data_IF_104609339323
#
_entry.id   IF_104609339323
#
_cell.length_a   1.000
_cell.length_b   1.000
_cell.length_c   1.000
_cell.angle_alpha   90.00
_cell.angle_beta   90.00
_cell.angle_gamma   90.00
#
_symmetry.space_group_name_H-M   'P 1'
#
loop_
_entity.id
_entity.type
_entity.pdbx_description
1 polymer ?
#
# COMPACT_ATOMS: atom_id res chain seq x y z
N UNK A 1 16.29 19.35 27.95
CA UNK A 1 15.29 19.50 27.77
C UNK A 1 14.10 18.52 27.17
N UNK A 2 13.27 19.26 27.66
CA UNK A 2 11.83 18.75 27.62
C UNK A 2 11.68 18.02 26.41
N UNK A 3 11.72 16.91 26.45
CA UNK A 3 10.74 16.21 25.29
C UNK A 3 9.28 16.01 25.58
N UNK A 4 8.92 16.92 24.78
CA UNK A 4 7.59 17.43 24.53
C UNK A 4 6.62 16.12 23.78
N UNK A 5 6.28 15.12 24.11
CA UNK A 5 5.49 14.00 23.06
C UNK A 5 4.34 14.59 22.90
N UNK A 6 3.70 14.70 21.29
CA UNK A 6 2.27 15.37 21.23
C UNK A 6 1.43 14.38 21.65
N UNK A 7 0.21 14.76 21.85
CA UNK A 7 -0.75 13.92 22.68
C UNK A 7 -1.26 14.20 20.93
N UNK A 8 -1.57 12.52 19.98
CA UNK A 8 -2.13 12.51 18.61
C UNK A 8 -3.34 11.88 19.17
N UNK A 9 -5.03 12.68 18.62
CA UNK A 9 -5.84 12.56 19.16
C UNK A 9 -6.30 11.58 18.00
N UNK A 10 -7.43 10.42 18.47
CA UNK A 10 -7.89 9.33 17.73
C UNK A 10 -8.51 10.31 16.69
N UNK A 11 -7.76 9.47 15.13
CA UNK A 11 -8.52 9.97 13.74
C UNK A 11 -10.20 9.64 13.47
N UNK A 12 -10.81 8.06 14.64
CA UNK A 12 -11.06 7.95 14.45
C UNK A 12 -12.69 8.81 15.02
N UNK A 13 -12.17 9.04 16.51
CA UNK A 13 -13.17 10.10 17.13
C UNK A 13 -13.22 11.51 16.72
N UNK A 14 -12.12 11.78 15.79
CA UNK A 14 -11.89 13.05 15.19
C UNK A 14 -12.84 13.38 13.87
N UNK A 15 -13.05 11.99 13.31
CA UNK A 15 -13.71 11.82 11.89
C UNK A 15 -15.37 11.61 12.55
N UNK A 16 -15.94 11.82 13.67
CA UNK A 16 -17.44 11.83 14.09
C UNK A 16 -16.87 13.29 14.53
N UNK A 17 -16.58 14.37 14.73
CA UNK A 17 -16.60 15.55 14.76
C UNK A 17 -17.26 16.54 13.82
N UNK A 18 -17.89 16.87 13.39
CA UNK A 18 -18.42 18.26 12.44
C UNK A 18 -17.54 18.96 11.63
N UNK A 19 -16.19 18.40 11.39
CA UNK A 19 -15.13 19.16 10.65
C UNK A 19 -15.10 19.28 9.41
N UNK A 20 -15.20 20.77 9.07
CA UNK A 20 -15.46 21.47 7.83
C UNK A 20 -13.95 20.93 6.71
N UNK A 21 -12.88 21.00 7.69
CA UNK A 21 -11.41 20.61 6.67
C UNK A 21 -10.62 19.77 7.58
N UNK A 22 -10.18 18.95 6.91
CA UNK A 22 -9.14 18.27 7.77
C UNK A 22 -7.88 19.11 8.46
N UNK A 23 -7.22 18.67 9.40
CA UNK A 23 -6.98 19.38 10.21
C UNK A 23 -5.16 19.54 9.42
N UNK A 24 -4.54 20.35 9.96
CA UNK A 24 -3.34 20.66 8.44
C UNK A 24 -2.01 19.32 8.95
N UNK A 25 -2.07 19.33 10.38
CA UNK A 25 -1.38 18.03 10.89
C UNK A 25 -1.60 16.45 9.78
N UNK A 26 -2.65 16.67 8.98
CA UNK A 26 -3.00 15.54 7.94
C UNK A 26 -2.84 16.28 6.40
N UNK A 27 -2.57 16.97 5.97
CA UNK A 27 -2.56 17.82 4.50
C UNK A 27 -1.10 17.53 4.38
N UNK A 28 -1.17 16.78 3.24
CA UNK A 28 0.07 16.71 2.30
C UNK A 28 0.15 17.71 1.76
N UNK A 29 1.75 18.06 1.54
CA UNK A 29 2.02 19.14 0.98
C UNK A 29 2.32 18.90 -0.71
N UNK A 30 1.92 19.79 -1.52
CA UNK A 30 1.76 19.77 -3.12
C UNK A 30 2.73 18.62 -3.82
N UNK A 31 4.12 18.59 -3.21
CA UNK A 31 5.48 17.82 -3.83
C UNK A 31 4.85 15.97 -3.78
N UNK A 32 4.05 15.74 -2.28
CA UNK A 32 3.83 14.63 -1.88
C UNK A 32 2.27 14.35 -2.77
N UNK A 33 1.48 15.06 -3.37
CA UNK A 33 0.35 15.17 -3.79
C UNK A 33 0.34 14.40 -5.55
N UNK A 34 1.38 15.06 -6.02
CA UNK A 34 1.79 14.23 -7.47
C UNK A 34 2.04 13.12 -7.24
N UNK A 35 2.79 12.29 -6.66
CA UNK A 35 2.53 11.14 -6.41
C UNK A 35 1.63 10.42 -6.34
N UNK A 36 0.31 10.70 -6.01
CA UNK A 36 -1.00 10.30 -5.58
C UNK A 36 -1.81 10.49 -6.88
N UNK A 37 -1.51 11.11 -7.42
CA UNK A 37 -2.88 11.56 -8.74
C UNK A 37 -2.18 10.83 -9.82
N UNK A 38 -1.08 10.04 -10.09
CA UNK A 38 -0.44 9.52 -11.47
C UNK A 38 -1.07 7.93 -11.27
N UNK A 39 -2.36 7.89 -11.11
CA UNK A 39 -3.08 6.55 -11.75
C UNK A 39 -3.76 6.32 -13.03
N UNK A 40 -3.23 6.60 -13.96
CA UNK A 40 -3.00 6.63 -15.31
C UNK A 40 -1.97 5.20 -15.68
N UNK A 41 -2.47 4.26 -15.29
CA UNK A 41 -1.96 2.89 -15.41
C UNK A 41 -0.64 2.98 -14.60
N UNK A 42 -1.18 2.67 -13.30
CA UNK A 42 -0.41 1.96 -12.36
C UNK A 42 -0.25 0.26 -12.76
N UNK A 43 1.26 -0.21 -12.38
CA UNK A 43 1.04 -1.75 -12.77
C UNK A 43 0.36 -1.81 -11.77
N UNK A 44 -0.32 -3.43 -12.52
CA UNK A 44 -0.90 -4.41 -11.45
C UNK A 44 -0.25 -4.95 -10.71
N UNK A 45 -0.56 -5.44 -9.36
CA UNK A 45 0.28 -6.04 -8.48
C UNK A 45 -0.32 -7.88 -8.64
N UNK A 46 1.01 -8.17 -9.02
CA UNK A 46 0.75 -9.55 -9.52
C UNK A 46 -0.07 -10.67 -8.28
N UNK A 47 -0.81 -11.79 -8.57
CA UNK A 47 -1.50 -12.36 -7.62
C UNK A 47 -1.07 -13.58 -7.90
N UNK A 48 -0.65 -14.37 -6.73
CA UNK A 48 0.47 -16.03 -6.68
C UNK A 48 -1.30 -16.28 -5.99
N UNK A 49 -0.92 -17.33 -6.73
CA UNK A 49 -1.88 -18.94 -6.33
C UNK A 49 -1.05 -19.61 -5.58
N UNK A 50 -1.29 -20.06 -4.28
CA UNK A 50 -0.87 -21.03 -3.77
C UNK A 50 -1.08 -21.85 -4.05
N UNK A 51 -2.45 -22.41 -3.93
CA UNK A 51 -2.80 -23.42 -3.99
C UNK A 51 -2.57 -24.68 -5.18
N UNK A 52 -2.58 -23.23 -6.68
CA UNK A 52 -1.37 -24.06 -7.99
C UNK A 52 -0.20 -24.36 -7.01
N UNK A 53 0.74 -23.18 -6.97
CA UNK A 53 2.20 -23.23 -6.49
C UNK A 53 2.34 -24.35 -6.05
N UNK A 54 1.55 -24.97 -4.86
CA UNK A 54 1.57 -26.11 -4.12
C UNK A 54 1.16 -27.58 -4.98
N UNK A 55 0.75 -27.09 -5.94
CA UNK A 55 0.05 -28.37 -6.75
C UNK A 55 1.06 -29.97 -6.81
N UNK A 56 0.31 -30.49 -7.36
CA UNK A 56 1.14 -31.92 -7.46
C UNK A 56 1.68 -31.85 -9.71
N UNK A 57 0.64 -30.68 -10.39
CA UNK A 57 0.90 -30.59 -11.38
C UNK A 57 2.16 -29.36 -12.07
N UNK A 58 2.97 -30.19 -12.12
CA UNK A 58 4.47 -29.24 -12.50
C UNK A 58 3.92 -28.12 -13.40
N UNK A 59 3.02 -28.19 -14.58
CA UNK A 59 2.97 -27.08 -15.57
C UNK A 59 1.83 -25.94 -14.34
N UNK A 60 1.30 -26.27 -13.67
CA UNK A 60 0.62 -25.15 -12.74
C UNK A 60 1.40 -24.82 -11.62
N UNK A 61 2.30 -25.66 -11.09
CA UNK A 61 3.62 -25.19 -10.11
C UNK A 61 4.46 -24.31 -10.90
N UNK A 62 4.86 -24.43 -12.00
CA UNK A 62 5.45 -23.69 -12.76
C UNK A 62 5.26 -22.47 -13.11
N UNK A 63 3.90 -22.01 -13.95
CA UNK A 63 3.48 -21.22 -13.74
C UNK A 63 3.50 -20.17 -12.54
N UNK A 64 2.94 -20.58 -11.18
CA UNK A 64 3.35 -19.57 -10.15
C UNK A 64 4.17 -19.34 -9.50
N UNK A 65 5.59 -20.66 -9.65
CA UNK A 65 6.76 -19.93 -9.80
C UNK A 65 7.49 -19.08 -10.09
N UNK A 66 7.15 -18.97 -11.53
CA UNK A 66 7.27 -17.89 -12.50
C UNK A 66 6.80 -16.84 -12.28
N UNK A 67 5.94 -16.57 -11.87
CA UNK A 67 5.07 -15.19 -11.32
C UNK A 67 5.75 -14.63 -9.97
N UNK A 68 5.72 -15.30 -9.01
CA UNK A 68 6.49 -15.89 -7.66
C UNK A 68 7.77 -14.66 -8.12
N UNK A 69 8.83 -14.97 -8.83
CA UNK A 69 10.12 -14.87 -9.11
C UNK A 69 10.12 -13.45 -9.53
N UNK A 70 8.89 -13.58 -10.83
CA UNK A 70 8.67 -11.62 -11.43
C UNK A 70 8.52 -10.99 -10.36
N UNK A 71 7.45 -11.24 -9.12
CA UNK A 71 6.97 -10.47 -8.19
C UNK A 71 8.08 -10.20 -7.20
N UNK A 72 8.94 -10.94 -6.87
CA UNK A 72 10.09 -10.96 -6.03
C UNK A 72 10.97 -9.46 -6.51
N UNK A 73 11.32 -9.84 -8.11
CA UNK A 73 12.38 -9.25 -8.48
C UNK A 73 12.07 -7.44 -8.78
N UNK A 74 10.46 -7.55 -8.95
CA UNK A 74 10.26 -6.41 -9.86
C UNK A 74 9.32 -5.56 -8.58
N UNK A 75 8.80 -5.98 -7.66
CA UNK A 75 7.82 -5.51 -6.61
C UNK A 75 8.57 -5.20 -5.44
N UNK A 76 9.35 -5.75 -5.09
CA UNK A 76 9.70 -6.13 -3.19
C UNK A 76 11.17 -4.98 -2.87
N UNK A 77 11.48 -4.41 -4.33
CA UNK A 77 12.85 -3.48 -4.64
C UNK A 77 12.59 -2.18 -3.76
#
# INVERSE_FOLDING_TARGET
>A
MDVTSILVPSVQELAKEPLTQVPDRYVLHDQETVALSNNTSLPQVPVIDFAKLLSQDNNLKGLELEKLHYACKEWVT
#
